data_IF_758501834788
#
_entry.id   IF_758501834788
#
_cell.length_a   1.000
_cell.length_b   1.000
_cell.length_c   1.000
_cell.angle_alpha   90.00
_cell.angle_beta   90.00
_cell.angle_gamma   90.00
#
_symmetry.space_group_name_H-M   'P 1'
#
loop_
_entity.id
_entity.type
_entity.pdbx_description
1 polymer ?
#
# COMPACT_ATOMS: atom_id res chain seq x y z
N UNK A 1 52.71 -12.71 -3.30
CA UNK A 1 53.24 -12.94 -1.70
C UNK A 1 54.53 -13.60 -2.38
N UNK A 2 55.12 -13.91 -3.57
CA UNK A 2 56.52 -13.96 -3.81
C UNK A 2 57.43 -13.31 -3.86
N UNK A 3 57.44 -11.75 -3.93
CA UNK A 3 58.36 -10.64 -4.10
C UNK A 3 58.74 -10.23 -2.84
N UNK A 4 57.82 -9.81 -1.62
CA UNK A 4 57.58 -9.93 -0.18
C UNK A 4 58.46 -10.57 0.77
N UNK A 5 58.47 -11.95 0.03
CA UNK A 5 59.62 -13.34 0.51
C UNK A 5 61.00 -12.88 -0.31
N UNK A 6 61.50 -12.53 -1.20
CA UNK A 6 62.36 -11.88 -1.68
C UNK A 6 63.07 -11.02 -0.97
N UNK A 7 62.41 -10.05 -0.87
CA UNK A 7 62.86 -8.54 -0.19
C UNK A 7 63.28 -9.06 1.04
N UNK A 8 62.35 -10.06 1.87
CA UNK A 8 62.58 -10.04 3.35
C UNK A 8 64.25 -10.70 3.51
N UNK A 9 64.04 -11.84 2.54
CA UNK A 9 65.08 -12.73 3.03
C UNK A 9 66.66 -11.89 2.09
N UNK A 10 66.24 -11.40 1.06
CA UNK A 10 67.69 -10.78 0.29
C UNK A 10 68.23 -9.54 0.97
N UNK A 11 67.36 -8.52 1.71
CA UNK A 11 67.55 -7.46 2.72
C UNK A 11 68.64 -7.75 4.02
N UNK A 12 68.41 -9.11 4.66
CA UNK A 12 69.21 -9.26 5.37
C UNK A 12 70.66 -9.67 4.89
N UNK A 13 70.37 -10.55 3.82
CA UNK A 13 71.31 -11.39 2.84
C UNK A 13 72.02 -10.23 2.87
N UNK A 14 71.99 -8.89 1.93
CA UNK A 14 72.72 -8.30 1.46
C UNK A 14 73.31 -6.97 2.89
N UNK A 15 72.54 -6.90 3.75
CA UNK A 15 73.15 -6.34 4.78
C UNK A 15 74.58 -7.11 5.45
N UNK A 16 74.12 -8.57 5.89
CA UNK A 16 75.25 -9.23 6.36
C UNK A 16 76.73 -9.32 5.12
N UNK A 17 76.30 -9.12 3.69
CA UNK A 17 77.38 -9.31 2.80
C UNK A 17 77.84 -7.80 2.83
N UNK A 18 77.36 -6.80 3.13
CA UNK A 18 78.15 -5.51 3.25
C UNK A 18 78.56 -5.60 4.80
N UNK A 19 78.09 -6.05 5.67
CA UNK A 19 78.90 -5.87 7.32
C UNK A 19 80.18 -6.88 6.92
N UNK A 20 80.54 -7.88 5.73
CA UNK A 20 81.20 -8.95 5.52
C UNK A 20 82.15 -7.73 4.73
N UNK A 21 82.11 -7.14 3.74
CA UNK A 21 82.50 -5.96 3.35
C UNK A 21 83.27 -5.19 3.74
N UNK A 22 82.56 -4.60 4.85
CA UNK A 22 83.04 -3.57 6.09
C UNK A 22 84.43 -5.00 6.96
N UNK A 23 83.95 -6.20 7.03
CA UNK A 23 84.65 -6.91 8.50
C UNK A 23 85.48 -7.65 7.71
N UNK A 24 86.20 -7.32 6.08
CA UNK A 24 87.48 -7.92 5.92
C UNK A 24 88.61 -6.67 5.39
N UNK A 25 87.87 -5.42 6.06
CA UNK A 25 88.53 -4.32 6.28
C UNK A 25 89.61 -4.13 7.78
N UNK A 26 89.24 -5.23 8.65
CA UNK A 26 89.47 -5.08 10.04
C UNK A 26 90.96 -5.42 10.14
N UNK A 27 92.12 -4.97 9.30
CA UNK A 27 93.67 -5.43 9.46
C UNK A 27 93.85 -4.21 8.73
N UNK A 28 93.48 -2.83 9.09
CA UNK A 28 94.00 -1.53 8.10
C UNK A 28 93.55 -0.48 9.00
N UNK A 29 94.52 -0.23 10.25
CA UNK A 29 94.43 0.95 11.29
C UNK A 29 95.51 1.95 10.76
N UNK A 30 95.22 3.27 10.67
CA UNK A 30 95.53 4.91 10.25
C UNK A 30 96.48 4.90 9.37
N UNK A 31 96.12 6.22 8.72
CA UNK A 31 96.82 7.15 8.42
C UNK A 31 97.59 7.67 6.93
N UNK A 32 96.42 8.09 6.06
CA UNK A 32 97.17 9.04 5.36
C UNK A 32 95.94 10.20 4.55
N UNK A 33 96.05 11.58 4.74
CA UNK A 33 95.60 12.31 3.62
C UNK A 33 96.59 12.04 2.85
N UNK A 34 96.43 11.54 1.69
CA UNK A 34 96.66 11.87 0.68
C UNK A 34 95.43 11.77 -0.16
N UNK A 35 95.52 13.32 -1.21
CA UNK A 35 94.65 13.10 -1.95
C UNK A 35 94.78 12.44 -3.66
N UNK A 36 94.20 10.90 -3.16
CA UNK A 36 94.28 10.27 -4.49
C UNK A 36 93.08 9.64 -4.46
N UNK A 37 91.83 9.96 -5.36
CA UNK A 37 90.94 9.41 -5.71
C UNK A 37 90.16 8.15 -5.92
N UNK A 38 91.11 7.29 -5.88
CA UNK A 38 91.71 5.99 -6.12
C UNK A 38 90.46 4.75 -5.71
N UNK A 39 90.56 4.34 -4.62
CA UNK A 39 90.19 3.01 -3.85
C UNK A 39 88.94 3.24 -2.65
N UNK A 40 89.82 3.96 -2.15
CA UNK A 40 88.37 3.84 -0.77
C UNK A 40 86.77 4.44 -0.87
N UNK A 41 87.10 5.57 -1.41
CA UNK A 41 85.77 6.69 -1.67
C UNK A 41 85.11 5.79 -3.04
N UNK A 42 86.33 4.88 -3.47
CA UNK A 42 85.31 4.33 -5.16
C UNK A 42 84.31 3.07 -4.58
N UNK A 43 84.76 2.03 -3.31
CA UNK A 43 84.15 0.82 -2.66
C UNK A 43 83.16 1.64 -1.81
N UNK A 44 83.11 2.61 -1.18
CA UNK A 44 81.81 3.20 -0.63
C UNK A 44 80.88 3.50 -1.71
N UNK A 45 81.30 4.40 -2.65
CA UNK A 45 80.33 4.97 -3.79
C UNK A 45 80.04 3.80 -4.54
N UNK A 46 80.12 2.45 -4.85
CA UNK A 46 80.18 1.75 -5.47
C UNK A 46 79.08 0.72 -4.53
N UNK A 47 79.32 0.91 -3.11
CA UNK A 47 78.03 0.25 -2.08
C UNK A 47 77.26 1.25 -2.04
N UNK A 48 77.17 2.25 -2.22
CA UNK A 48 76.21 3.24 -1.90
C UNK A 48 74.90 3.39 -3.31
N UNK A 49 75.71 3.00 -5.00
CA UNK A 49 75.06 3.06 -6.27
C UNK A 49 74.41 1.41 -5.82
N UNK A 50 75.01 0.59 -5.02
CA UNK A 50 74.00 -0.68 -5.69
C UNK A 50 72.90 -0.91 -3.96
N UNK A 51 72.93 -0.42 -3.21
CA UNK A 51 72.03 0.36 -2.15
C UNK A 51 70.67 1.15 -2.45
N UNK A 52 71.34 2.19 -3.61
CA UNK A 52 70.08 3.28 -4.19
C UNK A 52 69.34 2.27 -5.37
N UNK A 53 70.33 1.48 -5.63
CA UNK A 53 69.52 0.66 -7.23
C UNK A 53 68.33 -0.24 -6.80
N UNK A 54 68.80 -0.92 -5.54
CA UNK A 54 68.00 -1.89 -4.78
C UNK A 54 66.58 -1.36 -4.28
N UNK A 55 67.21 -0.05 -3.48
CA UNK A 55 65.79 0.87 -3.28
C UNK A 55 65.21 1.10 -4.17
N UNK A 56 65.63 1.56 -5.56
CA UNK A 56 64.97 2.22 -6.59
C UNK A 56 63.94 0.92 -6.85
N UNK A 57 64.59 0.12 -7.35
CA UNK A 57 63.76 -1.09 -7.28
C UNK A 57 62.40 -1.40 -6.85
N UNK A 58 62.69 -1.58 -5.43
CA UNK A 58 61.68 -1.68 -4.71
C UNK A 58 60.71 -0.76 -4.26
N UNK A 59 61.02 0.60 -3.95
CA UNK A 59 60.24 1.64 -4.33
C UNK A 59 59.09 2.05 -5.48
N UNK A 60 59.71 2.13 -6.83
CA UNK A 60 59.02 2.33 -7.75
C UNK A 60 57.77 1.51 -7.93
N UNK A 61 58.16 0.33 -7.59
CA UNK A 61 56.49 -0.73 -7.17
C UNK A 61 55.41 -0.53 -6.30
N UNK A 62 56.13 -0.29 -5.02
CA UNK A 62 55.17 0.11 -4.33
C UNK A 62 54.90 1.69 -3.78
N UNK A 63 55.48 2.26 -4.25
CA UNK A 63 54.93 3.50 -4.58
C UNK A 63 54.11 4.19 -5.49
N UNK A 64 54.09 3.18 -6.85
CA UNK A 64 53.69 3.40 -8.13
C UNK A 64 51.76 2.84 -7.26
N UNK A 65 51.64 1.59 -7.10
CA UNK A 65 50.75 1.04 -6.51
C UNK A 65 50.09 1.45 -5.89
N UNK A 66 50.49 1.55 -4.43
CA UNK A 66 50.07 3.03 -3.44
C UNK A 66 49.11 4.21 -4.31
N UNK A 67 49.88 5.16 -5.00
CA UNK A 67 48.94 6.15 -5.81
C UNK A 67 48.12 5.97 -7.11
N UNK A 68 48.42 4.71 -7.49
CA UNK A 68 47.45 4.05 -8.51
C UNK A 68 46.33 3.88 -7.72
N UNK A 69 46.19 3.11 -6.90
CA UNK A 69 45.01 2.57 -5.59
C UNK A 69 44.32 3.45 -5.27
N UNK A 70 45.01 4.89 -4.77
CA UNK A 70 44.18 5.65 -4.40
C UNK A 70 43.49 6.59 -5.25
N UNK A 71 44.21 7.05 -6.69
CA UNK A 71 43.58 7.34 -8.18
C UNK A 71 41.66 6.49 -8.20
N UNK A 72 42.74 5.33 -8.00
CA UNK A 72 41.38 4.20 -8.46
C UNK A 72 40.07 4.44 -7.55
N UNK A 73 40.27 4.48 -6.27
CA UNK A 73 39.84 4.72 -4.86
C UNK A 73 39.05 5.87 -5.20
N UNK A 74 39.37 7.07 -5.41
CA UNK A 74 38.88 8.08 -5.87
C UNK A 74 38.07 8.57 -6.73
N UNK A 75 37.77 7.67 -7.92
CA UNK A 75 37.14 7.34 -9.29
C UNK A 75 36.59 6.50 -9.23
N UNK A 76 36.48 5.74 -7.83
CA UNK A 76 35.11 5.07 -7.68
C UNK A 76 34.19 5.42 -6.94
N UNK A 77 34.80 5.98 -6.08
CA UNK A 77 33.94 7.25 -5.02
C UNK A 77 33.33 8.25 -5.50
N UNK A 78 34.05 8.73 -6.56
CA UNK A 78 33.04 9.63 -7.20
C UNK A 78 31.81 9.04 -8.41
N UNK A 79 32.49 8.18 -8.39
CA UNK A 79 31.58 7.32 -10.01
C UNK A 79 30.37 6.67 -8.67
N UNK A 80 30.20 6.27 -8.27
CA UNK A 80 29.62 6.08 -7.03
C UNK A 80 28.63 7.06 -6.70
N UNK A 81 29.14 8.39 -6.50
CA UNK A 81 28.33 9.38 -6.17
C UNK A 81 27.71 10.33 -7.17
N UNK A 82 28.02 10.10 -8.58
CA UNK A 82 27.64 10.54 -9.46
C UNK A 82 26.08 9.59 -9.82
N UNK A 83 26.60 8.31 -9.73
CA UNK A 83 25.32 7.51 -9.91
C UNK A 83 23.70 7.64 -9.21
N UNK A 84 24.34 7.67 -7.40
CA UNK A 84 23.72 8.08 -6.83
C UNK A 84 22.55 9.39 -6.58
N UNK A 85 23.65 10.60 -7.56
CA UNK A 85 22.87 11.36 -7.48
C UNK A 85 21.90 10.97 -8.69
N UNK A 86 21.98 10.49 -9.80
CA UNK A 86 21.32 10.03 -11.04
C UNK A 86 19.93 9.50 -10.07
N UNK A 87 20.44 8.60 -9.53
CA UNK A 87 19.17 7.58 -9.06
C UNK A 87 18.30 8.70 -8.58
N UNK A 88 18.96 9.11 -7.13
CA UNK A 88 18.14 10.37 -6.41
C UNK A 88 17.08 10.86 -7.55
N UNK A 89 17.79 11.26 -8.59
CA UNK A 89 17.15 12.37 -9.13
C UNK A 89 15.49 12.07 -10.16
N UNK A 90 16.30 10.59 -10.36
CA UNK A 90 15.13 10.02 -11.48
C UNK A 90 13.88 9.39 -10.39
N UNK A 91 14.42 8.70 -9.08
CA UNK A 91 13.48 8.45 -7.82
C UNK A 91 12.76 9.78 -7.64
N UNK A 92 13.61 11.11 -7.53
CA UNK A 92 12.73 12.44 -7.20
C UNK A 92 11.25 13.01 -8.32
N UNK A 93 11.95 12.80 -9.75
CA UNK A 93 11.26 12.55 -10.98
C UNK A 93 10.01 11.71 -10.91
N UNK A 94 10.38 10.35 -10.55
CA UNK A 94 8.83 9.58 -10.43
C UNK A 94 8.43 9.95 -9.23
N UNK A 95 8.17 10.48 -8.40
CA UNK A 95 7.78 10.89 -7.16
C UNK A 95 6.93 11.99 -7.30
N UNK A 96 7.33 13.17 -8.27
CA UNK A 96 6.74 13.93 -8.60
C UNK A 96 5.91 13.87 -9.50
N UNK A 97 5.61 12.80 -10.80
CA UNK A 97 4.88 12.43 -11.62
C UNK A 97 3.71 11.48 -11.22
N UNK A 98 4.25 10.87 -9.99
CA UNK A 98 3.00 10.16 -9.16
C UNK A 98 2.39 11.47 -8.46
N UNK A 99 2.96 12.50 -7.84
CA UNK A 99 2.34 13.19 -7.03
C UNK A 99 1.58 13.87 -8.23
N UNK A 100 1.95 14.29 -9.36
CA UNK A 100 0.68 14.84 -10.14
C UNK A 100 -0.41 14.38 -10.75
N UNK A 101 0.14 12.69 -10.62
CA UNK A 101 -1.37 11.85 -11.09
C UNK A 101 -2.13 11.60 -10.07
N UNK A 102 -1.62 11.83 -8.87
CA UNK A 102 -2.46 11.57 -7.74
C UNK A 102 -3.36 12.81 -7.49
N UNK A 103 -3.34 13.64 -7.68
CA UNK A 103 -4.62 14.89 -7.88
C UNK A 103 -5.33 14.85 -8.75
N UNK A 104 -5.11 14.23 -10.43
CA UNK A 104 -5.88 14.06 -11.27
C UNK A 104 -7.22 12.77 -10.65
N UNK A 105 -6.60 11.55 -9.64
CA UNK A 105 -6.83 10.59 -9.52
C UNK A 105 -8.01 10.84 -8.20
N UNK A 106 -7.42 11.54 -7.55
CA UNK A 106 -8.33 12.48 -6.15
C UNK A 106 -9.84 12.84 -7.27
N UNK A 107 -9.42 13.70 -8.21
CA UNK A 107 -10.18 14.76 -8.59
C UNK A 107 -11.35 13.58 -9.24
N UNK A 108 -10.94 12.84 -9.82
CA UNK A 108 -11.97 11.65 -10.39
C UNK A 108 -12.64 10.34 -9.71
N UNK A 109 -11.75 10.39 -8.62
CA UNK A 109 -12.77 9.17 -7.21
C UNK A 109 -13.92 10.39 -6.96
N UNK A 110 -13.28 11.66 -6.42
CA UNK A 110 -14.52 12.38 -5.91
C UNK A 110 -16.11 12.72 -6.99
N UNK A 111 -15.50 13.06 -8.58
CA UNK A 111 -16.40 13.20 -9.38
C UNK A 111 -17.29 11.55 -9.56
N UNK A 112 -16.60 10.68 -9.00
CA UNK A 112 -17.08 9.53 -9.20
C UNK A 112 -18.01 9.14 -8.42
N UNK A 113 -17.71 9.61 -6.57
CA UNK A 113 -18.30 9.48 -5.30
C UNK A 113 -19.33 10.87 -5.48
N UNK A 114 -19.51 11.70 -6.51
CA UNK A 114 -20.71 12.49 -6.45
C UNK A 114 -21.79 11.82 -7.68
N UNK A 115 -20.84 11.32 -8.97
CA UNK A 115 -22.04 10.94 -9.46
C UNK A 115 -22.76 9.32 -8.87
N UNK A 116 -22.07 8.70 -8.17
CA UNK A 116 -22.71 7.54 -7.15
C UNK A 116 -23.61 8.56 -6.38
N UNK A 117 -23.43 9.35 -6.26
CA UNK A 117 -24.62 9.54 -4.91
C UNK A 117 -25.55 10.31 -5.72
N UNK A 118 -25.73 11.32 -6.41
CA UNK A 118 -26.86 11.75 -7.58
C UNK A 118 -27.68 10.35 -7.49
N UNK A 119 -26.99 9.49 -8.52
CA UNK A 119 -27.47 8.06 -8.66
C UNK A 119 -28.04 7.29 -7.47
N UNK A 120 -27.91 7.59 -6.52
CA UNK A 120 -28.17 6.75 -5.51
C UNK A 120 -29.49 7.84 -5.00
N UNK A 121 -29.33 9.02 -4.93
CA UNK A 121 -30.58 9.66 -4.05
C UNK A 121 -31.62 9.47 -5.35
N UNK A 122 -31.11 9.38 -6.76
CA UNK A 122 -32.41 9.57 -7.51
C UNK A 122 -33.21 8.10 -7.71
N UNK A 123 -32.59 7.40 -7.18
CA UNK A 123 -32.97 5.65 -6.72
C UNK A 123 -34.11 5.97 -5.49
N UNK A 124 -33.50 6.13 -4.45
CA UNK A 124 -34.12 6.32 -3.16
C UNK A 124 -35.36 7.42 -3.44
N UNK A 125 -35.44 8.58 -4.22
CA UNK A 125 -36.62 9.04 -4.32
C UNK A 125 -37.36 8.76 -5.41
N UNK A 126 -37.30 7.64 -6.19
CA UNK A 126 -38.26 6.68 -6.98
C UNK A 126 -38.84 5.51 -6.74
N UNK A 127 -37.93 5.19 -5.61
CA UNK A 127 -38.68 3.97 -4.83
C UNK A 127 -39.37 4.41 -3.64
N UNK A 128 -38.91 5.72 -2.88
CA UNK A 128 -39.97 6.56 -1.79
C UNK A 128 -41.63 6.37 -2.67
N UNK A 129 -41.29 7.54 -4.18
CA UNK A 129 -42.34 7.73 -4.80
C UNK A 129 -43.56 6.45 -4.93
N UNK A 130 -42.50 5.25 -6.10
CA UNK A 130 -43.23 4.00 -6.04
C UNK A 130 -43.43 3.26 -4.71
N UNK A 131 -43.24 3.23 -3.40
CA UNK A 131 -43.84 3.03 -2.08
C UNK A 131 -44.81 3.36 -1.71
N UNK A 132 -44.47 5.04 -1.75
CA UNK A 132 -45.83 5.81 -1.39
C UNK A 132 -46.84 5.88 -2.24
N UNK A 133 -47.08 5.38 -3.53
CA UNK A 133 -48.27 5.17 -4.30
C UNK A 133 -48.72 4.02 -3.95
N UNK A 134 -48.02 2.51 -3.92
CA UNK A 134 -48.55 1.60 -3.88
C UNK A 134 -49.18 1.47 -2.09
N UNK A 135 -48.62 2.15 -0.81
CA UNK A 135 -49.16 2.22 0.17
C UNK A 135 -50.46 3.35 0.05
N UNK A 136 -50.38 4.22 -0.93
CA UNK A 136 -52.16 5.01 -0.98
C UNK A 136 -53.00 4.08 -1.80
N UNK A 137 -52.57 2.82 -3.22
CA UNK A 137 -53.31 2.05 -3.38
C UNK A 137 -54.02 0.88 -2.30
N UNK A 138 -52.92 0.86 -1.67
CA UNK A 138 -53.26 -0.39 -0.93
C UNK A 138 -54.19 0.07 0.44
N UNK A 139 -53.75 1.69 1.07
CA UNK A 139 -55.18 2.03 1.92
C UNK A 139 -56.50 2.28 1.07
N UNK A 140 -56.33 2.89 -0.23
CA UNK A 140 -58.06 3.38 -1.25
C UNK A 140 -58.64 1.71 -1.07
N UNK A 141 -57.52 0.48 -1.49
CA UNK A 141 -58.33 -0.48 -1.59
C UNK A 141 -58.86 -1.11 -0.12
N UNK A 142 -57.86 -0.50 1.06
CA UNK A 142 -58.72 -0.85 2.29
C UNK A 142 -59.69 -0.49 2.75
N UNK A 143 -59.89 1.20 2.58
CA UNK A 143 -61.02 1.93 3.01
C UNK A 143 -62.33 1.29 2.23
N UNK A 144 -62.24 0.97 0.99
CA UNK A 144 -63.42 0.35 -0.15
C UNK A 144 -63.72 -0.99 0.48
N UNK A 145 -62.84 -1.49 1.28
CA UNK A 145 -63.51 -3.42 1.66
C UNK A 145 -64.12 -2.84 2.99
N UNK A 146 -63.47 -2.10 3.87
CA UNK A 146 -64.38 -2.00 5.23
C UNK A 146 -65.68 -0.99 4.82
N UNK A 147 -65.43 -0.11 4.11
CA UNK A 147 -66.82 0.43 3.73
C UNK A 147 -68.18 -0.83 3.27
N UNK A 148 -67.74 -1.67 2.46
CA UNK A 148 -68.36 -2.79 2.13
C UNK A 148 -68.69 -3.13 3.72
N UNK A 149 -67.80 -3.73 4.24
CA UNK A 149 -68.29 -4.45 5.56
C UNK A 149 -68.77 -3.65 6.64
N UNK A 150 -68.65 -2.61 6.40
CA UNK A 150 -69.92 -1.58 7.31
C UNK A 150 -70.60 -1.20 6.86
N UNK A 151 -71.28 -1.18 5.73
CA UNK A 151 -72.74 -1.37 5.04
C UNK A 151 -73.21 -2.44 5.55
N UNK A 152 -72.58 -3.54 5.60
CA UNK A 152 -73.14 -4.75 5.46
C UNK A 152 -73.93 -5.22 6.62
N UNK A 153 -72.68 -4.52 7.72
CA UNK A 153 -72.71 -5.16 9.35
C UNK A 153 -74.05 -4.12 9.77
N UNK A 154 -74.05 -2.60 8.90
CA UNK A 154 -75.28 -1.40 9.07
C UNK A 154 -76.72 -2.40 8.59
N UNK A 155 -76.77 -3.08 7.40
CA UNK A 155 -77.78 -3.18 7.14
C UNK A 155 -78.48 -4.67 7.59
N UNK A 156 -77.52 -5.73 8.02
CA UNK A 156 -77.74 -6.54 8.72
C UNK A 156 -78.49 -6.38 10.13
N UNK A 157 -78.01 -5.13 10.89
CA UNK A 157 -78.26 -4.44 12.16
C UNK A 157 -79.87 -3.66 12.12
N UNK A 158 -80.28 -3.17 11.07
CA UNK A 158 -81.23 -2.71 10.55
C UNK A 158 -82.43 -3.90 10.34
N UNK A 159 -82.39 -4.72 9.58
CA UNK A 159 -82.82 -5.42 9.59
C UNK A 159 -82.95 -6.54 11.11
N UNK A 160 -82.36 -6.77 11.54
CA UNK A 160 -82.80 -7.12 13.20
C UNK A 160 -83.41 -6.70 13.46
N UNK A 161 -83.01 -5.32 14.22
CA UNK A 161 -84.34 -4.34 14.52
C UNK A 161 -85.17 -4.08 13.67
N UNK A 162 -85.74 -4.02 12.63
CA UNK A 162 -86.47 -3.62 11.57
C UNK A 162 -87.71 -5.30 12.68
N UNK A 163 -87.24 -6.24 12.17
CA UNK A 163 -87.64 -7.62 12.55
C UNK A 163 -88.32 -7.34 13.84
N UNK A 164 -87.42 -7.03 15.02
CA UNK A 164 -88.05 -6.70 16.57
C UNK A 164 -89.22 -6.06 16.83
N UNK A 165 -89.11 -4.79 15.99
CA UNK A 165 -90.16 -3.96 16.09
C UNK A 165 -90.96 -4.46 15.63
N UNK A 166 -91.61 -4.87 14.06
CA UNK A 166 -92.40 -5.68 13.36
C UNK A 166 -93.48 -7.06 14.61
N UNK A 167 -92.34 -7.84 14.90
CA UNK A 167 -92.86 -8.94 15.99
C UNK A 167 -93.31 -8.32 17.05
N UNK A 168 -92.95 -7.16 17.84
CA UNK A 168 -93.27 -6.31 18.72
C UNK A 168 -94.99 -5.50 18.57
N UNK A 169 -94.96 -4.99 16.84
CA UNK A 169 -95.83 -4.26 16.88
C UNK A 169 -97.45 -5.74 16.55
N UNK A 170 -96.93 -6.85 15.87
CA UNK A 170 -97.62 -7.98 15.76
C UNK A 170 -98.70 -8.70 16.81
N UNK A 171 -97.28 -8.89 17.77
CA UNK A 171 -97.65 -8.99 19.29
C UNK A 171 -98.84 -8.07 19.81
N UNK A 172 -98.88 -6.65 19.73
CA UNK A 172 -99.50 -5.67 20.45
C UNK A 172 -101.00 -5.87 19.18
N UNK A 173 -101.14 -6.07 18.37
CA UNK A 173 -102.39 -5.32 17.35
C UNK A 173 -103.22 -6.96 16.62
N UNK A 174 -102.32 -8.28 17.18
CA UNK A 174 -103.15 -9.85 16.69
C UNK A 174 -104.71 -9.92 17.51
N UNK A 175 -105.55 -10.14 16.75
CA UNK A 175 -107.00 -9.87 17.37
C UNK A 175 -107.10 -11.76 17.10
N UNK A 176 -108.39 -11.97 17.56
CA UNK A 176 -108.83 -13.27 17.10
C UNK A 176 -109.34 -13.66 15.82
N UNK A 177 -109.83 -12.54 14.82
CA UNK A 177 -109.95 -13.16 13.27
C UNK A 177 -108.60 -13.19 12.62
N UNK A 178 -107.45 -12.57 13.32
CA UNK A 178 -106.57 -12.72 12.67
C UNK A 178 -105.61 -14.47 12.78
N UNK A 179 -106.16 -14.88 14.09
CA UNK A 179 -105.51 -15.92 14.83
C UNK A 179 -106.35 -16.96 13.48
N UNK A 180 -107.90 -16.81 13.62
CA UNK A 180 -108.53 -17.87 13.05
C UNK A 180 -108.27 -17.99 11.45
N UNK A 181 -107.87 -17.41 10.50
CA UNK A 181 -107.07 -17.03 9.08
C UNK A 181 -105.93 -17.53 9.12
N UNK A 182 -104.94 -17.15 10.38
CA UNK A 182 -103.47 -17.85 10.54
C UNK A 182 -103.67 -19.85 10.82
N UNK A 183 -104.84 -20.07 11.29
CA UNK A 183 -105.22 -21.83 11.41
C UNK A 183 -105.43 -22.39 10.29
N UNK A 184 -106.28 -21.51 9.49
CA UNK A 184 -106.76 -22.16 8.25
C UNK A 184 -105.82 -21.92 7.17
N UNK A 185 -104.82 -20.67 7.35
CA UNK A 185 -103.70 -20.21 5.98
C UNK A 185 -102.86 -21.92 6.38
N UNK A 186 -102.53 -22.24 8.03
CA UNK A 186 -101.65 -23.67 8.18
C UNK A 186 -102.32 -24.85 8.01
N UNK A 187 -103.45 -24.89 7.84
CA UNK A 187 -104.57 -26.20 7.43
C UNK A 187 -104.31 -26.38 5.93
N UNK A 188 -104.53 -25.29 5.61
CA UNK A 188 -104.41 -25.33 3.86
C UNK A 188 -102.97 -25.45 3.26
N UNK A 189 -102.04 -25.25 3.93
CA UNK A 189 -100.65 -25.49 3.33
C UNK A 189 -100.11 -26.70 3.92
N UNK A 190 -100.50 -27.52 5.05
CA UNK A 190 -99.99 -28.36 5.66
C UNK A 190 -101.22 -29.98 4.83
N UNK A 191 -102.24 -29.72 4.34
CA UNK A 191 -103.03 -30.37 4.14
C UNK A 191 -102.86 -30.50 2.41
N UNK A 192 -102.08 -29.72 1.63
CA UNK A 192 -101.77 -29.84 0.21
C UNK A 192 -99.97 -29.82 -0.05
#
# INVERSE_FOLDING_TARGET
MKFRKIVFYFLPLFLVFCTMVFASEAGVEHGSHESGWGTIDTYKLLNFIVLVSVLFVLLRKSVGNFFSQRIETLKYEISELENRKEDAKKELEEFQKKLSSLDEEVKTIVETYVEQGEKAREKILSEAKFSAEKLRSQAEMKIEQEFTLAKESLSKEIVEKSVLEAEKLIRKNINDEDQEKLIEEYIGKVVA
#
